data_IF_816400409128
#
_entry.id   IF_816400409128
#
_cell.length_a   1.000
_cell.length_b   1.000
_cell.length_c   1.000
_cell.angle_alpha   90.00
_cell.angle_beta   90.00
_cell.angle_gamma   90.00
#
_symmetry.space_group_name_H-M   'P 1'
#
loop_
_entity.id
_entity.type
_entity.pdbx_description
1 polymer ?
#
# COMPACT_ATOMS: atom_id res chain seq x y z
N UNK A 1 6.83 3.29 9.94
CA UNK A 1 6.33 4.30 8.63
C UNK A 1 4.87 4.58 8.80
N UNK A 2 4.81 5.78 8.46
CA UNK A 2 3.50 6.37 8.67
C UNK A 2 2.60 6.52 7.15
N UNK A 3 1.12 6.76 7.14
CA UNK A 3 0.92 6.56 6.26
C UNK A 3 0.90 7.34 4.87
N UNK A 4 1.93 8.25 5.08
CA UNK A 4 2.48 9.18 3.65
C UNK A 4 3.90 9.46 3.99
N UNK A 5 4.41 9.49 5.00
CA UNK A 5 6.24 9.81 5.45
C UNK A 5 6.68 8.64 5.96
N UNK A 6 8.00 8.55 5.71
CA UNK A 6 8.99 7.47 6.32
C UNK A 6 10.02 8.82 7.30
N UNK A 7 9.86 8.51 8.63
CA UNK A 7 10.96 9.29 9.42
C UNK A 7 11.97 8.13 9.87
N UNK A 8 12.77 8.36 10.31
CA UNK A 8 14.07 7.97 11.12
C UNK A 8 14.76 8.83 11.74
N UNK A 9 14.63 8.49 13.00
CA UNK A 9 15.25 9.34 13.97
C UNK A 9 16.67 8.48 14.82
N UNK A 10 17.38 8.85 15.27
CA UNK A 10 18.73 8.69 15.70
C UNK A 10 18.84 8.62 17.12
N UNK A 11 18.80 8.26 17.93
CA UNK A 11 18.63 8.45 19.72
C UNK A 11 19.66 8.09 20.45
N UNK A 12 20.30 8.48 21.42
CA UNK A 12 21.10 7.77 22.46
C UNK A 12 20.11 8.60 23.55
N UNK A 13 20.34 7.63 24.69
CA UNK A 13 19.62 8.02 26.27
C UNK A 13 20.97 7.85 27.16
N UNK A 14 21.05 8.96 27.92
CA UNK A 14 22.17 9.17 28.85
C UNK A 14 21.17 9.41 30.06
N UNK A 15 21.61 8.65 30.94
CA UNK A 15 21.31 9.02 32.69
C UNK A 15 19.63 9.66 32.79
N UNK A 16 19.01 9.17 31.74
CA UNK A 16 16.90 9.69 31.90
C UNK A 16 17.16 10.81 31.30
N UNK A 17 18.46 11.37 29.90
CA UNK A 17 17.77 12.54 29.44
C UNK A 17 18.05 11.49 27.38
N UNK A 18 17.31 12.15 26.61
CA UNK A 18 17.05 11.56 25.39
C UNK A 18 17.90 12.45 24.61
N UNK A 19 18.59 12.69 23.90
CA UNK A 19 19.14 12.93 22.62
C UNK A 19 18.95 13.07 21.26
N UNK A 20 18.37 13.58 20.36
CA UNK A 20 18.77 12.87 19.18
C UNK A 20 20.04 13.36 18.65
N UNK A 21 20.88 12.31 18.21
CA UNK A 21 22.22 12.74 17.26
C UNK A 21 21.61 13.02 15.79
N UNK A 22 20.82 12.43 15.30
CA UNK A 22 20.58 12.62 13.60
C UNK A 22 18.94 12.54 13.44
N UNK A 23 18.37 13.15 12.42
CA UNK A 23 17.04 12.51 11.37
C UNK A 23 17.10 12.90 10.19
N UNK A 24 16.79 11.75 9.44
CA UNK A 24 16.45 11.58 7.95
C UNK A 24 15.24 10.76 7.97
N UNK A 25 14.56 11.31 6.59
CA UNK A 25 13.16 10.97 6.15
C UNK A 25 12.85 11.08 4.63
N UNK A 26 11.67 10.66 4.43
CA UNK A 26 11.59 10.84 2.96
C UNK A 26 9.45 11.19 3.17
N UNK A 27 9.54 12.36 2.61
CA UNK A 27 7.88 12.96 2.97
C UNK A 27 6.81 12.45 2.30
N UNK A 28 7.55 12.06 1.20
CA UNK A 28 6.25 10.44 -0.05
C UNK A 28 7.05 9.38 -0.09
N UNK A 29 6.88 9.03 0.98
CA UNK A 29 6.80 7.58 0.88
C UNK A 29 5.56 7.60 2.55
N UNK A 30 4.95 6.23 2.23
CA UNK A 30 4.23 5.59 3.58
C UNK A 30 3.31 4.48 3.24
N UNK A 31 2.30 4.04 3.48
CA UNK A 31 1.66 3.12 3.62
C UNK A 31 0.44 3.12 2.62
N UNK A 32 0.50 4.33 2.11
CA UNK A 32 -0.90 4.80 1.36
C UNK A 32 -0.15 4.60 -0.03
N UNK A 33 1.07 4.42 -0.17
CA UNK A 33 1.95 4.32 -1.86
C UNK A 33 1.63 3.06 -1.94
N UNK A 34 2.25 1.83 -1.04
CA UNK A 34 2.01 0.93 -0.87
C UNK A 34 0.22 0.47 -1.17
N UNK A 35 -0.86 0.80 -1.12
CA UNK A 35 -1.62 0.74 -1.19
C UNK A 35 -2.10 1.17 -2.61
N UNK A 36 -1.51 2.55 -2.92
CA UNK A 36 -2.10 2.19 -4.79
C UNK A 36 -1.48 1.71 -5.72
N UNK A 37 0.44 1.54 -5.34
CA UNK A 37 0.64 0.12 -6.11
C UNK A 37 -0.21 -1.01 -6.29
N UNK A 38 -0.92 -1.61 -5.05
CA UNK A 38 -1.61 -2.96 -4.88
C UNK A 38 -3.06 -2.91 -5.66
N UNK A 39 -3.41 -1.20 -5.42
CA UNK A 39 -4.75 -1.48 -6.35
C UNK A 39 -4.55 -0.97 -8.02
N UNK A 40 -3.72 -0.34 -8.19
CA UNK A 40 -2.69 -0.09 -9.83
C UNK A 40 -2.71 -2.10 -10.32
N UNK A 41 -1.86 -2.80 -9.55
CA UNK A 41 -1.89 -3.94 -9.66
C UNK A 41 -3.28 -4.61 -9.56
N UNK A 42 -4.35 -4.84 -8.96
CA UNK A 42 -5.10 -5.47 -8.86
C UNK A 42 -5.95 -4.72 -10.44
N UNK A 43 -5.89 -3.36 -10.21
CA UNK A 43 -7.09 -3.36 -12.41
C UNK A 43 -6.07 -3.94 -12.79
N UNK A 44 -4.98 -3.68 -12.63
CA UNK A 44 -4.37 -4.61 -14.09
C UNK A 44 -4.49 -5.97 -14.46
N UNK A 45 -4.89 -6.66 -13.09
CA UNK A 45 -5.07 -8.12 -13.76
C UNK A 45 -6.55 -8.33 -13.82
N UNK A 46 -7.01 -7.17 -13.88
CA UNK A 46 -8.36 -7.26 -14.71
C UNK A 46 -8.76 -6.36 -16.02
N UNK A 47 -7.28 -5.99 -16.29
CA UNK A 47 -7.37 -5.95 -17.65
C UNK A 47 -7.39 -4.14 -17.48
N UNK A 48 -7.11 -3.47 -16.52
CA UNK A 48 -7.35 -1.87 -16.72
C UNK A 48 -6.08 -1.26 -16.29
N UNK A 49 -6.11 -0.29 -16.87
CA UNK A 49 -5.03 0.77 -16.09
C UNK A 49 -5.99 1.77 -15.00
N UNK A 50 -4.96 2.13 -14.45
CA UNK A 50 -5.51 2.49 -12.89
C UNK A 50 -6.04 4.48 -13.10
N UNK A 51 -5.84 5.06 -14.53
CA UNK A 51 -5.65 6.46 -14.58
C UNK A 51 -7.09 5.96 -15.56
N UNK A 52 -7.49 5.29 -16.45
CA UNK A 52 -8.50 5.49 -17.30
C UNK A 52 -9.60 4.57 -15.92
N UNK A 53 -9.54 4.09 -15.41
CA UNK A 53 -10.41 3.84 -14.36
C UNK A 53 -11.16 4.58 -13.56
N UNK A 54 -9.73 5.56 -12.85
CA UNK A 54 -10.24 7.26 -11.77
C UNK A 54 -10.92 7.63 -12.88
N UNK A 55 -10.54 7.83 -14.06
CA UNK A 55 -11.37 9.19 -14.52
C UNK A 55 -12.88 8.24 -15.02
N UNK A 56 -13.01 7.10 -15.25
CA UNK A 56 -14.16 6.38 -15.80
C UNK A 56 -15.12 6.09 -14.93
N UNK A 57 -15.04 5.50 -13.74
CA UNK A 57 -15.42 4.74 -12.41
C UNK A 57 -14.54 5.13 -11.30
N UNK A 58 -14.53 6.39 -10.75
CA UNK A 58 -13.86 6.86 -9.42
C UNK A 58 -14.47 5.83 -8.27
N UNK A 59 -15.65 5.58 -8.02
CA UNK A 59 -16.16 5.22 -6.90
C UNK A 59 -15.79 3.57 -7.28
N UNK A 60 -15.51 2.65 -8.33
CA UNK A 60 -15.28 2.00 -8.11
C UNK A 60 -13.63 1.88 -8.02
N UNK A 61 -12.83 2.71 -7.98
CA UNK A 61 -11.28 2.75 -7.39
C UNK A 61 -11.25 3.19 -6.25
N UNK A 62 -11.82 3.90 -5.82
CA UNK A 62 -12.27 4.15 -4.54
C UNK A 62 -12.80 2.68 -3.48
N UNK A 63 -13.32 2.17 -4.00
CA UNK A 63 -13.67 1.49 -2.82
C UNK A 63 -12.56 0.10 -3.28
N UNK A 64 -12.08 -0.47 -4.21
CA UNK A 64 -10.66 -0.95 -4.04
C UNK A 64 -9.89 -1.05 -3.69
N UNK A 65 -9.38 0.55 -3.42
CA UNK A 65 -8.75 1.13 -2.23
C UNK A 65 -8.54 0.61 -1.42
N UNK A 66 -10.11 0.77 -0.62
CA UNK A 66 -10.39 0.34 0.72
C UNK A 66 -10.02 -1.29 0.78
N UNK A 67 -10.30 -2.20 0.21
CA UNK A 67 -10.06 -3.40 0.09
C UNK A 67 -9.01 -3.80 -0.46
N UNK A 68 -7.78 -2.93 -0.91
CA UNK A 68 -6.44 -2.99 -0.93
C UNK A 68 -5.92 -3.02 0.59
N UNK A 69 -6.18 -2.23 0.98
CA UNK A 69 -5.34 -1.37 2.09
C UNK A 69 -5.76 -2.77 3.27
N UNK A 70 -7.26 -3.12 3.02
CA UNK A 70 -7.38 -4.30 3.95
C UNK A 70 -6.41 -5.88 3.84
N UNK A 71 -6.41 -5.97 2.21
CA UNK A 71 -5.33 -6.87 1.69
C UNK A 71 -3.76 -6.64 2.02
N UNK A 72 -3.36 -5.42 1.91
CA UNK A 72 -1.80 -5.53 2.58
C UNK A 72 -1.68 -5.26 3.94
N UNK A 73 -2.75 -4.94 5.12
CA UNK A 73 -2.98 -5.31 6.24
C UNK A 73 -2.86 -7.16 6.48
N UNK A 74 -3.88 -7.54 5.82
CA UNK A 74 -3.79 -9.16 6.18
C UNK A 74 -2.34 -9.52 5.65
N UNK A 75 -1.81 -9.42 4.60
CA UNK A 75 -0.21 -10.13 4.18
C UNK A 75 1.30 -9.31 4.93
N UNK A 76 0.85 -8.45 6.09
CA UNK A 76 1.38 -8.46 7.42
C UNK A 76 1.39 -9.99 8.25
N UNK A 77 0.06 -10.55 7.90
CA UNK A 77 -0.22 -11.81 9.15
C UNK A 77 -0.15 -13.11 8.28
N UNK A 78 -0.73 -12.91 7.48
CA UNK A 78 -0.53 -14.22 6.07
C UNK A 78 0.20 -13.84 5.28
N UNK A 79 0.49 -15.29 4.37
CA UNK A 79 1.14 -15.46 2.92
C UNK A 79 0.43 -15.05 2.35
N UNK A 80 -1.08 -14.96 1.99
CA UNK A 80 -1.87 -14.60 1.19
C UNK A 80 -3.39 -13.81 1.60
N UNK A 81 -3.80 -12.84 0.83
CA UNK A 81 -4.94 -12.20 1.04
C UNK A 81 -6.13 -12.14 -0.67
N UNK A 82 -6.96 -11.86 -0.68
CA UNK A 82 -8.13 -11.74 -1.62
C UNK A 82 -8.36 -10.71 -1.16
N UNK A 83 -8.69 -9.34 -2.66
CA UNK A 83 -9.22 -8.76 -2.77
C UNK A 83 -10.64 -9.03 -3.67
N UNK A 84 -11.11 -8.11 -2.80
CA UNK A 84 -12.82 -8.74 -3.57
C UNK A 84 -12.87 -6.92 -4.64
N UNK A 85 -13.37 -7.64 -5.48
CA UNK A 85 -13.42 -6.17 -7.00
C UNK A 85 -14.79 -5.96 -7.14
N UNK A 86 -15.36 -4.14 -6.92
CA UNK A 86 -16.58 -3.58 -6.69
C UNK A 86 -16.91 -3.59 -8.28
N UNK A 87 -17.73 -3.17 -8.76
CA UNK A 87 -18.06 -3.24 -9.78
C UNK A 87 -18.38 -1.40 -10.40
N UNK A 88 -18.21 -1.04 -11.48
CA UNK A 88 -18.06 0.41 -11.86
C UNK A 88 -18.94 1.27 -11.04
N UNK A 89 -20.30 1.09 -10.20
CA UNK A 89 -20.71 1.74 -8.98
C UNK A 89 -20.13 1.84 -8.10
N UNK A 90 -19.12 1.07 -7.67
CA UNK A 90 -18.87 1.36 -6.54
C UNK A 90 -19.44 0.15 -5.38
N UNK A 91 -20.26 -0.74 -6.31
CA UNK A 91 -20.75 -1.81 -5.33
C UNK A 91 -20.73 -2.88 -5.20
N UNK A 92 -20.16 -3.89 -4.35
CA UNK A 92 -20.42 -5.59 -4.90
C UNK A 92 -21.35 -6.27 -4.85
N UNK A 93 -21.40 -6.81 -6.02
CA UNK A 93 -22.46 -7.80 -6.29
C UNK A 93 -22.65 -9.33 -5.37
N UNK A 94 -23.69 -10.08 -5.22
CA UNK A 94 -23.80 -11.49 -4.56
C UNK A 94 -22.28 -12.22 -3.90
N UNK A 95 -21.96 -12.12 -5.41
CA UNK A 95 -20.55 -13.07 -5.75
C UNK A 95 -19.54 -12.11 -6.18
N UNK A 96 -18.79 -11.35 -5.69
CA UNK A 96 -17.98 -10.41 -6.38
C UNK A 96 -17.28 -11.20 -6.87
N UNK A 97 -16.11 -10.43 -8.15
CA UNK A 97 -14.86 -11.15 -8.62
C UNK A 97 -13.94 -10.95 -7.53
N UNK A 98 -12.95 -11.45 -7.71
CA UNK A 98 -11.44 -11.44 -6.36
C UNK A 98 -10.60 -11.81 -7.42
N UNK A 99 -9.15 -11.06 -6.82
CA UNK A 99 -8.08 -11.80 -7.21
C UNK A 99 -7.31 -11.85 -5.92
N UNK A 100 -6.64 -12.53 -5.74
CA UNK A 100 -5.73 -13.32 -4.99
C UNK A 100 -4.13 -12.94 -5.01
N UNK A 101 -3.53 -11.96 -4.08
CA UNK A 101 -1.75 -11.65 -3.69
C UNK A 101 -1.30 -12.43 -2.57
N UNK A 102 0.18 -13.00 -3.11
CA UNK A 102 0.81 -13.68 -2.52
C UNK A 102 1.77 -12.39 -1.94
N UNK A 103 2.78 -12.83 -0.75
CA UNK A 103 3.30 -11.78 -0.25
C UNK A 103 4.73 -11.41 -1.33
N UNK A 104 5.19 -12.57 -2.05
CA UNK A 104 5.81 -12.29 -3.02
C UNK A 104 5.66 -11.46 -4.12
N UNK A 105 4.56 -11.86 -4.48
CA UNK A 105 4.14 -10.82 -5.15
C UNK A 105 3.74 -9.44 -5.10
N UNK A 106 3.29 -9.43 -3.67
CA UNK A 106 3.33 -8.11 -2.93
C UNK A 106 4.70 -7.39 -2.89
N UNK A 107 5.56 -8.17 -2.89
CA UNK A 107 6.87 -7.79 -2.58
C UNK A 107 7.58 -7.16 -3.89
N UNK A 108 7.57 -7.74 -5.24
CA UNK A 108 7.99 -7.73 -6.31
C UNK A 108 7.43 -6.30 -6.67
N UNK A 109 5.75 -6.35 -6.37
CA UNK A 109 5.14 -5.15 -6.91
C UNK A 109 5.89 -3.98 -6.36
N UNK A 110 6.13 -3.86 -5.08
CA UNK A 110 6.53 -2.62 -4.10
C UNK A 110 7.78 -2.50 -4.32
N UNK A 111 9.08 -3.32 -5.15
CA UNK A 111 9.94 -3.43 -5.14
C UNK A 111 10.89 -2.16 -4.86
N UNK A 112 10.43 -0.83 -5.53
CA UNK A 112 10.97 -0.10 -5.98
C UNK A 112 10.60 0.99 -4.53
N UNK A 113 9.44 0.96 -3.81
CA UNK A 113 9.30 1.47 -2.88
C UNK A 113 9.70 0.74 -1.53
N UNK A 114 10.11 -0.27 -1.45
CA UNK A 114 11.43 -1.11 -0.67
C UNK A 114 12.16 0.08 -0.88
N UNK A 115 12.93 -0.33 -1.75
CA UNK A 115 14.42 0.09 -1.79
C UNK A 115 14.49 1.87 -2.23
N UNK A 116 13.75 2.47 -1.46
CA UNK A 116 13.29 3.65 -1.17
C UNK A 116 13.84 3.82 0.32
N UNK A 117 13.08 2.51 1.04
CA UNK A 117 13.39 2.94 2.15
C UNK A 117 15.21 2.76 2.89
N UNK A 118 15.42 2.20 1.95
CA UNK A 118 17.44 1.91 2.37
C UNK A 118 18.24 3.51 2.48
N UNK A 119 17.27 3.96 1.51
CA UNK A 119 18.45 5.63 1.17
C UNK A 119 18.26 6.39 2.78
N UNK A 120 17.17 6.42 3.70
CA UNK A 120 17.57 7.26 4.63
C UNK A 120 17.56 6.06 6.08
N UNK A 121 18.60 5.31 6.16
CA UNK A 121 19.47 4.08 6.82
C UNK A 121 21.02 4.06 6.53
#
# INVERSE_FOLDING_TARGET
LGGGTFDVTLMEIFEGALEITSTAGEGQLGGEDFTDRLTAWSLREQGMNIEIAEMTHPLRVARLRVECELAKRRLSESDSAAIRMPNDEGRYDDDPPSVQIDRETFKTESKRLLDRLEAPL
#
